data_IF_358171780506
#
_entry.id   IF_358171780506
#
_cell.length_a   1.000
_cell.length_b   1.000
_cell.length_c   1.000
_cell.angle_alpha   90.00
_cell.angle_beta   90.00
_cell.angle_gamma   90.00
#
_symmetry.space_group_name_H-M   'P 1'
#
loop_
_entity.id
_entity.type
_entity.pdbx_description
1 polymer ?
#
# COMPACT_ATOMS: atom_id res chain seq x y z
N UNK A 1 -12.26 -28.94 -12.09
CA UNK A 1 -13.00 -27.81 -11.44
C UNK A 1 -11.60 -27.13 -10.60
N UNK A 2 -10.95 -26.03 -10.64
CA UNK A 2 -10.06 -25.72 -10.03
C UNK A 2 -10.44 -24.86 -8.92
N UNK A 3 -10.35 -25.24 -7.72
CA UNK A 3 -10.38 -24.55 -6.47
C UNK A 3 -9.02 -23.75 -6.10
N UNK A 4 -9.26 -22.41 -6.05
CA UNK A 4 -8.38 -21.46 -6.31
C UNK A 4 -8.24 -21.08 -4.64
N UNK A 5 -6.94 -21.31 -4.03
CA UNK A 5 -7.25 -21.16 -2.19
C UNK A 5 -6.96 -19.72 -3.01
N UNK A 6 -7.86 -18.89 -1.84
CA UNK A 6 -7.93 -17.45 -1.72
C UNK A 6 -7.07 -17.31 -0.06
N UNK A 7 -5.52 -17.01 -0.90
CA UNK A 7 -5.25 -16.36 0.65
C UNK A 7 -5.07 -14.87 0.44
N UNK A 8 -6.14 -14.90 1.62
CA UNK A 8 -5.99 -12.97 2.19
C UNK A 8 -4.75 -12.96 3.18
N UNK A 9 -4.33 -11.86 2.40
CA UNK A 9 -3.65 -11.09 3.43
C UNK A 9 -3.71 -10.00 4.25
N UNK A 10 -3.04 -9.41 4.85
CA UNK A 10 -3.22 -8.62 6.04
C UNK A 10 -1.82 -7.70 6.31
N UNK A 11 -2.67 -6.54 5.76
CA UNK A 11 -2.24 -5.25 6.70
C UNK A 11 -2.31 -4.51 7.76
N UNK A 12 -1.36 -4.55 8.99
CA UNK A 12 -2.46 -4.17 10.62
C UNK A 12 -1.18 -2.89 11.01
N UNK A 13 -1.98 -2.19 11.39
CA UNK A 13 -1.27 -1.28 12.85
C UNK A 13 -1.94 -1.73 13.75
N UNK A 14 -1.05 -1.87 14.65
CA UNK A 14 -1.77 -2.39 16.63
C UNK A 14 -0.34 -1.19 17.16
N UNK A 15 -0.93 -0.04 17.87
CA UNK A 15 -0.31 0.50 18.63
C UNK A 15 -0.87 0.84 20.60
N UNK A 16 -0.32 0.30 21.14
CA UNK A 16 -0.33 1.04 22.54
C UNK A 16 -0.32 2.24 22.59
N UNK A 17 -1.75 2.76 23.19
CA UNK A 17 -1.78 4.84 23.59
C UNK A 17 -2.16 4.78 25.12
N UNK A 18 -0.83 5.59 25.90
CA UNK A 18 -1.25 5.98 27.15
C UNK A 18 -1.93 6.81 27.33
N UNK A 19 -2.26 7.24 28.59
CA UNK A 19 -3.81 8.12 29.01
C UNK A 19 -2.85 9.79 29.04
N UNK A 20 -3.47 10.46 28.56
CA UNK A 20 -2.91 11.38 28.44
C UNK A 20 -1.56 11.99 28.17
N UNK A 21 -0.82 11.16 27.28
CA UNK A 21 0.20 11.04 26.40
C UNK A 21 -0.42 11.46 24.95
N UNK A 22 0.88 12.22 24.59
CA UNK A 22 0.54 12.39 22.59
C UNK A 22 1.46 11.54 22.32
N UNK A 23 1.01 10.93 21.12
CA UNK A 23 1.45 9.83 20.81
C UNK A 23 2.86 10.57 20.04
N UNK A 24 3.82 9.92 19.81
CA UNK A 24 5.06 10.20 19.40
C UNK A 24 5.34 8.91 18.17
N UNK A 25 5.40 8.19 18.92
CA UNK A 25 6.17 6.87 17.63
C UNK A 25 4.87 6.20 17.01
N UNK A 26 4.04 6.06 17.43
CA UNK A 26 2.68 5.44 17.73
C UNK A 26 1.92 6.45 15.67
N UNK A 27 2.59 7.85 15.43
CA UNK A 27 2.18 8.41 14.79
C UNK A 27 3.43 7.87 13.34
N UNK A 28 4.72 7.85 13.79
CA UNK A 28 5.52 6.96 12.74
C UNK A 28 5.31 5.92 12.20
N UNK A 29 5.19 4.83 13.38
CA UNK A 29 4.19 3.69 12.53
C UNK A 29 2.92 3.84 11.52
N UNK A 30 2.14 4.68 12.15
CA UNK A 30 0.77 4.99 10.88
C UNK A 30 1.15 6.00 9.97
N UNK A 31 2.41 6.31 9.91
CA UNK A 31 2.81 6.94 8.56
C UNK A 31 3.17 5.50 8.04
N UNK A 32 4.14 4.74 8.20
CA UNK A 32 4.85 3.67 7.78
C UNK A 32 3.57 3.17 7.53
N UNK A 33 2.38 2.54 7.99
CA UNK A 33 1.17 1.40 7.96
C UNK A 33 0.65 1.62 6.87
N UNK A 34 -0.04 3.51 6.78
CA UNK A 34 -0.45 3.88 5.47
C UNK A 34 0.61 4.05 4.15
N UNK A 35 1.75 4.28 4.29
CA UNK A 35 3.05 3.84 3.06
C UNK A 35 2.50 2.39 2.54
N UNK A 36 2.19 1.22 3.07
CA UNK A 36 2.14 0.09 2.63
C UNK A 36 0.80 -0.19 1.81
N UNK A 37 -0.41 0.99 1.84
CA UNK A 37 -1.36 0.87 0.89
C UNK A 37 -1.29 1.52 -0.17
N UNK A 38 -0.45 0.53 -0.88
CA UNK A 38 -0.27 0.65 -2.15
C UNK A 38 -1.42 0.10 -3.49
N UNK A 39 -1.77 -1.09 -2.94
CA UNK A 39 -2.99 -1.76 -4.38
C UNK A 39 -4.33 -1.32 -4.01
N UNK A 40 -5.05 -1.82 -4.98
CA UNK A 40 -6.96 -1.38 -5.12
C UNK A 40 -7.80 -2.62 -5.17
N UNK A 41 -6.88 -3.80 -3.92
CA UNK A 41 -7.63 -5.26 -4.19
C UNK A 41 -7.77 -5.32 -2.52
N UNK A 42 -8.39 -4.65 -1.86
CA UNK A 42 -8.49 -4.35 -0.42
C UNK A 42 -10.05 -4.82 -0.64
N UNK A 43 -10.51 -5.57 0.29
CA UNK A 43 -11.65 -6.86 0.58
C UNK A 43 -12.19 -6.39 2.36
N UNK A 44 -11.56 -5.67 3.34
CA UNK A 44 -12.25 -5.22 4.64
C UNK A 44 -10.98 -4.24 5.45
N UNK A 45 -11.67 -3.87 5.74
CA UNK A 45 -10.83 -2.93 6.77
C UNK A 45 -11.93 -2.89 8.25
N UNK A 46 -10.78 -3.49 9.28
CA UNK A 46 -11.93 -3.49 10.75
C UNK A 46 -10.76 -2.56 11.39
N UNK A 47 -11.48 -1.74 12.51
CA UNK A 47 -11.04 -1.06 13.80
C UNK A 47 -11.40 -1.88 15.20
N UNK A 48 -9.95 -2.22 15.63
CA UNK A 48 -10.12 -2.82 16.92
C UNK A 48 -9.39 -2.55 17.84
N UNK A 49 -9.88 -3.12 19.22
CA UNK A 49 -8.76 -2.33 20.04
C UNK A 49 -9.36 -3.09 21.57
N UNK A 50 -8.18 -2.82 22.56
CA UNK A 50 -8.42 -3.38 23.83
C UNK A 50 -9.82 -3.54 24.32
N UNK A 51 -10.81 -2.64 24.46
CA UNK A 51 -12.16 -2.36 24.65
C UNK A 51 -13.57 -3.01 23.74
N UNK A 52 -12.33 -3.26 22.77
CA UNK A 52 -13.58 -4.12 21.98
C UNK A 52 -12.59 -4.89 20.52
N UNK A 53 -12.05 -5.86 21.12
CA UNK A 53 -11.04 -7.38 20.64
C UNK A 53 -12.18 -7.46 19.17
N UNK A 54 -13.10 -7.91 19.33
CA UNK A 54 -13.79 -8.11 17.76
C UNK A 54 -13.52 -6.70 16.74
N UNK A 55 -14.33 -5.78 17.40
CA UNK A 55 -13.77 -4.66 16.42
C UNK A 55 -14.98 -4.32 15.75
N UNK A 56 -15.16 -3.14 14.46
CA UNK A 56 -16.43 -3.29 13.24
C UNK A 56 -15.69 -3.25 12.21
N UNK A 57 -15.95 -3.57 11.52
CA UNK A 57 -15.49 -4.00 9.82
C UNK A 57 -16.32 -3.80 8.92
N UNK A 58 -15.77 -3.18 8.13
CA UNK A 58 -16.04 -2.13 6.45
C UNK A 58 -16.31 -3.59 5.59
N UNK A 59 -16.72 -3.84 4.85
CA UNK A 59 -16.42 -5.07 4.12
C UNK A 59 -16.80 -4.31 2.49
N UNK A 60 -17.07 -3.63 2.18
CA UNK A 60 -17.78 -3.12 0.82
C UNK A 60 -15.85 -2.54 0.08
N UNK A 61 -15.94 -2.87 -0.71
CA UNK A 61 -14.70 -3.34 -1.56
C UNK A 61 -14.54 -1.65 -1.92
N UNK A 62 -15.44 -1.07 -2.81
CA UNK A 62 -15.20 0.26 -3.05
C UNK A 62 -14.91 1.10 -2.26
N UNK A 63 -15.66 1.28 -0.77
CA UNK A 63 -15.36 2.10 0.32
C UNK A 63 -14.34 1.46 0.81
N UNK A 64 -13.53 0.48 0.98
CA UNK A 64 -12.49 -0.10 1.34
C UNK A 64 -11.35 0.96 0.72
N UNK A 65 -11.49 0.50 -0.48
CA UNK A 65 -9.89 0.68 -1.89
C UNK A 65 -10.30 2.31 -1.50
N UNK A 66 -11.08 3.41 -1.46
CA UNK A 66 -11.35 4.43 -1.79
C UNK A 66 -10.94 5.20 0.06
N UNK A 67 -11.09 4.15 1.08
CA UNK A 67 -10.71 4.91 2.14
C UNK A 67 -9.00 4.66 2.52
N UNK A 68 -8.93 3.23 2.00
CA UNK A 68 -7.38 2.85 1.91
C UNK A 68 -6.34 3.66 1.14
N UNK A 69 -6.84 4.42 -0.11
CA UNK A 69 -6.41 5.75 -0.71
C UNK A 69 -6.09 6.83 -0.19
N UNK A 70 -7.30 7.29 0.70
CA UNK A 70 -7.19 8.40 1.39
C UNK A 70 -5.98 8.48 2.24
N UNK A 71 -6.31 7.32 3.03
CA UNK A 71 -4.88 7.31 4.57
C UNK A 71 -3.76 7.53 3.17
N UNK A 72 -3.60 6.65 2.47
CA UNK A 72 -2.28 6.68 1.64
C UNK A 72 -1.70 8.13 1.74
N UNK A 73 -2.43 8.26 0.91
CA UNK A 73 -2.72 9.80 0.39
C UNK A 73 -2.80 11.11 0.89
N UNK A 74 -2.84 10.81 2.15
CA UNK A 74 -3.35 12.15 3.17
C UNK A 74 -4.81 12.82 2.37
N UNK A 75 -5.64 12.53 1.89
CA UNK A 75 -6.62 13.13 1.19
C UNK A 75 -8.08 12.49 2.15
N UNK A 76 -9.21 13.49 1.62
CA UNK A 76 -10.51 13.03 2.69
C UNK A 76 -11.20 12.71 1.76
N UNK A 77 -12.18 11.41 2.33
CA UNK A 77 -12.98 10.72 1.75
C UNK A 77 -14.11 10.52 2.61
N UNK A 78 -15.56 10.21 2.47
CA UNK A 78 -16.59 9.95 3.39
C UNK A 78 -17.32 11.62 3.50
N UNK A 79 -17.80 11.48 4.58
CA UNK A 79 -18.69 10.09 5.51
C UNK A 79 -19.23 8.99 4.05
N UNK A 80 -19.16 7.95 4.47
CA UNK A 80 -19.97 6.78 3.70
C UNK A 80 -20.34 5.73 4.90
N UNK A 81 -21.87 5.28 5.12
CA UNK A 81 -22.64 4.67 5.45
C UNK A 81 -22.57 2.86 5.36
N UNK A 82 -21.94 2.57 6.07
CA UNK A 82 -22.12 0.57 5.98
C UNK A 82 -21.91 0.31 7.20
N UNK A 83 -22.91 -0.66 7.77
CA UNK A 83 -23.18 -1.20 9.17
C UNK A 83 -23.46 -0.97 10.29
N UNK A 84 -24.02 0.03 10.00
CA UNK A 84 -24.57 1.34 10.98
C UNK A 84 -23.60 2.67 11.59
N UNK A 85 -22.81 2.04 10.86
CA UNK A 85 -21.33 3.09 10.74
C UNK A 85 -20.82 4.22 9.83
N UNK A 86 -20.67 5.45 10.12
CA UNK A 86 -20.32 5.96 9.22
C UNK A 86 -18.85 6.42 9.20
N UNK A 87 -18.05 6.02 8.04
CA UNK A 87 -17.10 5.66 7.69
C UNK A 87 -16.07 7.25 7.00
N UNK A 88 -15.48 7.63 7.42
CA UNK A 88 -14.37 8.66 7.25
C UNK A 88 -13.10 8.99 7.62
N UNK A 89 -11.96 9.48 6.25
CA UNK A 89 -11.09 9.78 6.43
C UNK A 89 -10.68 11.61 6.36
N UNK A 90 -10.10 12.05 6.73
CA UNK A 90 -9.86 13.02 6.83
C UNK A 90 -8.88 13.73 7.68
N UNK A 91 -8.40 15.42 7.66
CA UNK A 91 -7.16 15.81 8.37
C UNK A 91 -7.44 15.92 9.95
N UNK A 92 -6.64 15.48 10.72
CA UNK A 92 -6.72 15.76 12.20
C UNK A 92 -5.29 16.68 12.84
N UNK A 93 -4.53 17.60 12.97
CA UNK A 93 -3.77 18.11 13.30
C UNK A 93 -2.86 17.56 12.24
N UNK A 94 -1.99 16.87 12.58
CA UNK A 94 -0.41 16.04 12.10
C UNK A 94 -0.15 15.34 10.90
N UNK A 95 -1.79 14.62 10.74
CA UNK A 95 -2.01 13.57 10.01
C UNK A 95 -3.37 13.05 10.10
N UNK A 96 -3.72 11.95 8.78
CA UNK A 96 -5.17 11.89 8.89
C UNK A 96 -5.80 11.09 9.88
N UNK A 97 -6.86 11.03 10.49
CA UNK A 97 -7.62 10.56 11.00
C UNK A 97 -8.59 9.68 10.45
N UNK A 98 -8.63 8.12 11.18
CA UNK A 98 -9.61 6.86 10.17
C UNK A 98 -10.84 6.81 11.48
N UNK A 99 -11.83 7.22 11.35
CA UNK A 99 -13.02 7.04 11.98
C UNK A 99 -14.16 6.43 11.67
N UNK A 100 -14.81 5.74 12.42
CA UNK A 100 -16.43 5.38 11.66
C UNK A 100 -17.44 5.55 12.38
N UNK A 101 -17.45 7.22 13.04
CA UNK A 101 -18.41 8.05 13.40
C UNK A 101 -18.43 9.11 12.44
N UNK A 102 -17.73 9.41 11.30
CA UNK A 102 -18.67 10.42 10.40
C UNK A 102 -17.93 11.76 10.22
N UNK A 103 -17.21 12.09 11.81
CA UNK A 103 -17.08 13.62 12.10
C UNK A 103 -15.32 13.62 12.51
N UNK A 104 -14.45 13.79 11.25
CA UNK A 104 -13.12 14.25 11.31
C UNK A 104 -13.58 15.42 12.17
N UNK A 105 -11.75 15.12 13.48
CA UNK A 105 -11.49 15.78 14.30
C UNK A 105 -12.31 16.04 15.39
N UNK A 106 -13.30 15.40 15.74
CA UNK A 106 -14.01 15.41 16.58
C UNK A 106 -14.13 14.34 18.05
N UNK A 107 -14.61 15.02 19.12
CA UNK A 107 -14.60 14.22 20.04
C UNK A 107 -16.33 13.56 20.46
N UNK A 108 -16.41 12.44 20.29
CA UNK A 108 -17.36 11.35 20.49
C UNK A 108 -17.10 9.95 20.82
N UNK A 109 -18.22 9.05 21.27
CA UNK A 109 -17.83 7.73 21.46
C UNK A 109 -18.24 6.93 20.20
N UNK A 110 -17.28 6.10 19.97
CA UNK A 110 -17.36 5.27 18.57
C UNK A 110 -15.47 4.52 18.33
N UNK A 111 -15.35 4.92 16.95
CA UNK A 111 -14.02 4.10 16.89
C UNK A 111 -13.72 4.97 15.99
N UNK A 112 -12.40 5.88 16.40
CA UNK A 112 -11.39 6.66 15.66
C UNK A 112 -10.04 6.29 15.96
N UNK A 113 -9.04 6.45 14.97
CA UNK A 113 -7.53 6.36 14.82
C UNK A 113 -7.16 7.72 14.57
N UNK A 114 -6.28 8.23 15.30
CA UNK A 114 -5.71 9.40 14.48
C UNK A 114 -4.39 9.61 15.30
N UNK A 115 -3.40 8.42 15.15
CA UNK A 115 -2.35 8.81 15.96
C UNK A 115 -1.14 10.02 15.92
N UNK A 116 -1.61 10.97 14.54
CA UNK A 116 -0.62 11.99 14.61
C UNK A 116 -1.25 13.31 14.61
N UNK A 117 -2.05 13.47 15.64
CA UNK A 117 -3.18 14.69 16.17
C UNK A 117 -1.92 15.46 16.80
N UNK A 118 -0.92 15.40 17.81
CA UNK A 118 -0.38 16.07 18.08
C UNK A 118 -0.59 16.90 19.33
N UNK A 119 -1.58 16.04 20.06
CA UNK A 119 -2.28 16.03 21.50
C UNK A 119 -2.73 14.34 22.06
N UNK A 120 -3.35 14.69 23.47
CA UNK A 120 -3.34 13.33 23.73
C UNK A 120 -4.76 12.57 23.14
N UNK A 121 -5.43 13.35 22.35
CA UNK A 121 -7.22 13.10 21.83
C UNK A 121 -6.43 12.14 20.75
N UNK A 122 -5.57 10.88 20.64
CA UNK A 122 -5.58 10.26 19.47
C UNK A 122 -6.28 8.82 19.14
N UNK A 123 -7.49 8.75 19.78
CA UNK A 123 -8.66 8.24 19.09
C UNK A 123 -9.39 7.21 20.83
N UNK A 124 -9.77 6.29 20.06
CA UNK A 124 -10.12 5.43 20.66
C UNK A 124 -11.13 4.23 20.20
N UNK A 125 -11.23 2.79 20.47
CA UNK A 125 -12.44 1.99 20.35
C UNK A 125 -13.29 1.87 21.08
N UNK A 126 -14.58 1.94 21.17
CA UNK A 126 -15.69 1.98 21.37
C UNK A 126 -15.55 2.28 23.01
N UNK A 127 -15.21 3.76 23.02
CA UNK A 127 -15.17 4.46 24.28
C UNK A 127 -15.22 6.06 23.41
N UNK A 128 -15.14 7.00 24.63
CA UNK A 128 -14.83 8.24 24.04
C UNK A 128 -13.33 8.79 23.73
N UNK A 129 -13.63 9.53 22.46
CA UNK A 129 -12.31 9.47 21.49
C UNK A 129 -11.22 10.88 22.00
N UNK A 130 -11.80 11.42 22.72
CA UNK A 130 -10.86 12.62 23.33
C UNK A 130 -10.63 11.76 24.72
N UNK A 131 -9.39 12.46 25.65
CA UNK A 131 -9.08 12.05 26.76
C UNK A 131 -9.21 10.92 26.85
N UNK A 132 -8.91 9.87 25.92
CA UNK A 132 -9.49 8.13 26.08
C UNK A 132 -8.81 7.71 27.10
N UNK A 133 -9.19 6.90 27.95
CA UNK A 133 -8.14 5.93 29.05
C UNK A 133 -7.10 5.07 27.89
N UNK A 134 -5.96 4.64 28.43
CA UNK A 134 -5.03 4.01 28.03
C UNK A 134 -5.50 2.45 27.24
N UNK A 135 -5.34 2.71 25.76
CA UNK A 135 -5.94 1.17 25.18
C UNK A 135 -5.02 0.95 24.34
N UNK A 136 -4.85 -0.32 23.46
CA UNK A 136 -4.60 -0.70 22.23
C UNK A 136 -5.68 -0.21 21.13
N UNK A 137 -4.92 0.65 20.07
CA UNK A 137 -6.20 0.31 18.62
C UNK A 137 -5.25 -0.28 18.02
N UNK A 138 -6.08 -1.01 16.92
CA UNK A 138 -5.71 -1.88 15.99
C UNK A 138 -6.48 -1.61 14.44
N UNK A 139 -5.77 -1.59 13.68
CA UNK A 139 -6.40 -1.10 12.15
C UNK A 139 -6.27 -2.69 11.41
N UNK A 140 -6.68 -3.20 10.91
CA UNK A 140 -6.31 -4.39 9.86
C UNK A 140 -7.09 -4.19 8.57
N UNK A 141 -6.28 -4.30 7.36
CA UNK A 141 -6.80 -4.51 6.44
C UNK A 141 -6.23 -5.22 5.34
N UNK A 142 -7.85 -5.83 5.25
CA UNK A 142 -7.19 -7.20 4.34
C UNK A 142 -7.51 -7.00 2.88
N UNK A 143 -6.39 -8.04 1.76
CA UNK A 143 -6.53 -7.98 0.17
C UNK A 143 -6.25 -9.26 -0.12
N UNK A 144 -6.65 -9.03 -1.08
CA UNK A 144 -6.45 -10.41 -1.69
C UNK A 144 -5.48 -10.25 -2.80
N UNK A 145 -4.34 -10.85 -2.50
CA UNK A 145 -3.17 -11.16 -3.46
C UNK A 145 -4.15 -12.03 -4.26
N UNK A 146 -3.90 -11.31 -6.20
CA UNK A 146 -4.59 -11.71 -7.16
C UNK A 146 -2.91 -12.66 -7.35
N UNK A 147 -3.26 -14.17 -7.52
CA UNK A 147 -2.39 -14.97 -8.04
C UNK A 147 -2.17 -14.51 -9.75
N UNK A 148 -0.66 -14.12 -9.51
CA UNK A 148 -0.45 -14.10 -10.93
C UNK A 148 -0.23 -15.13 -11.82
N UNK A 149 -1.54 -15.33 -12.84
CA UNK A 149 -2.47 -16.07 -13.44
C UNK A 149 -1.05 -15.79 -14.86
N UNK A 150 -0.43 -16.73 -14.52
CA UNK A 150 0.39 -17.12 -16.05
C UNK A 150 -0.09 -17.97 -16.93
N UNK A 151 -1.40 -17.19 -17.49
CA UNK A 151 -2.33 -18.20 -18.50
C UNK A 151 -1.55 -17.50 -19.65
N UNK A 152 -0.49 -16.42 -20.07
CA UNK A 152 -0.19 -16.63 -21.08
C UNK A 152 1.15 -18.12 -21.45
N UNK A 153 0.80 -18.84 -21.74
CA UNK A 153 1.85 -20.19 -22.08
C UNK A 153 2.69 -19.26 -23.34
N UNK A 154 2.71 -18.40 -23.37
CA UNK A 154 3.66 -17.71 -25.08
C UNK A 154 4.73 -16.52 -23.96
N UNK A 155 4.92 -16.52 -22.79
CA UNK A 155 5.96 -15.77 -22.29
C UNK A 155 6.67 -16.42 -21.83
N UNK A 156 8.37 -16.37 -22.51
CA UNK A 156 9.47 -17.19 -22.24
C UNK A 156 9.89 -17.60 -20.97
N UNK A 157 10.09 -18.17 -20.39
CA UNK A 157 10.23 -18.95 -18.63
C UNK A 157 11.19 -18.24 -18.56
N UNK A 158 11.61 -17.66 -18.19
CA UNK A 158 12.90 -16.96 -17.41
C UNK A 158 13.43 -18.07 -16.44
N UNK A 159 13.88 -19.54 -16.90
CA UNK A 159 14.72 -20.22 -15.88
C UNK A 159 15.79 -19.44 -15.26
N UNK A 160 15.70 -19.03 -13.99
CA UNK A 160 16.42 -18.73 -12.57
C UNK A 160 17.18 -20.11 -12.51
N UNK A 161 18.67 -20.46 -13.08
CA UNK A 161 19.34 -20.96 -12.10
C UNK A 161 19.30 -21.20 -10.94
N UNK A 162 18.63 -22.41 -10.29
CA UNK A 162 18.87 -22.20 -8.70
C UNK A 162 20.11 -23.19 -8.25
N UNK A 163 20.87 -23.08 -9.10
CA UNK A 163 22.65 -23.61 -8.56
C UNK A 163 23.11 -22.63 -7.92
N UNK A 164 23.67 -22.87 -6.48
CA UNK A 164 24.08 -21.71 -5.78
C UNK A 164 25.60 -21.85 -6.44
N UNK A 165 25.95 -20.40 -6.69
CA UNK A 165 27.10 -19.93 -7.36
C UNK A 165 28.00 -19.93 -6.99
N UNK A 166 29.37 -20.81 -6.51
CA UNK A 166 30.66 -20.57 -5.57
C UNK A 166 31.56 -20.49 -7.13
N UNK A 167 31.57 -19.25 -7.58
CA UNK A 167 32.78 -19.55 -8.95
C UNK A 167 33.43 -18.31 -9.51
N UNK A 168 34.08 -17.42 -9.36
CA UNK A 168 34.43 -16.02 -10.15
C UNK A 168 33.94 -16.06 -11.34
N UNK A 169 33.62 -15.12 -11.93
CA UNK A 169 32.58 -14.98 -13.50
C UNK A 169 33.29 -15.06 -14.19
N UNK A 170 33.79 -16.33 -14.82
CA UNK A 170 34.84 -16.39 -16.35
C UNK A 170 33.56 -16.24 -17.37
N UNK A 171 33.08 -15.13 -17.82
CA UNK A 171 32.51 -14.93 -19.23
C UNK A 171 33.05 -13.99 -20.05
N UNK A 172 32.68 -14.09 -20.98
CA UNK A 172 33.93 -13.30 -22.02
C UNK A 172 33.50 -12.03 -22.40
N UNK A 173 33.85 -11.36 -20.94
CA UNK A 173 33.50 -9.88 -21.39
C UNK A 173 34.74 -9.08 -21.37
N UNK A 174 35.16 -8.91 -23.03
CA UNK A 174 36.16 -8.14 -23.50
C UNK A 174 35.30 -6.78 -23.27
N UNK A 175 36.03 -6.08 -22.49
CA UNK A 175 35.81 -4.54 -22.60
C UNK A 175 34.63 -3.56 -21.67
N UNK A 176 34.35 -4.43 -20.31
CA UNK A 176 33.88 -3.78 -19.18
C UNK A 176 35.09 -3.31 -18.06
N UNK A 177 35.65 -1.69 -18.55
CA UNK A 177 36.68 -1.24 -17.24
C UNK A 177 35.99 -0.83 -16.25
N UNK A 178 35.58 -1.32 -14.95
CA UNK A 178 35.54 -0.42 -13.84
C UNK A 178 36.27 0.45 -13.55
N UNK A 179 35.82 1.82 -12.81
CA UNK A 179 36.92 2.45 -12.29
C UNK A 179 37.35 2.07 -11.74
N UNK A 180 38.65 1.78 -11.11
CA UNK A 180 39.51 1.73 -9.84
C UNK A 180 39.48 2.77 -9.11
N UNK A 181 38.41 3.47 -8.25
CA UNK A 181 38.90 4.35 -7.01
C UNK A 181 37.95 3.36 -5.72
N UNK A 182 38.38 3.44 -4.99
CA UNK A 182 37.89 3.27 -3.07
C UNK A 182 37.30 5.26 -3.00
N UNK A 183 36.18 4.53 -2.94
CA UNK A 183 36.03 6.16 -2.43
C UNK A 183 35.67 5.62 -0.38
N UNK A 184 36.31 6.76 0.18
CA UNK A 184 36.26 6.89 1.59
C UNK A 184 34.91 6.95 2.37
N UNK A 185 34.51 6.22 3.22
CA UNK A 185 33.30 6.27 4.08
C UNK A 185 33.42 7.96 4.27
N UNK A 186 31.88 8.67 4.08
CA UNK A 186 31.47 10.16 4.55
C UNK A 186 30.83 9.99 5.82
N UNK A 187 31.98 10.34 6.76
CA UNK A 187 31.22 10.36 8.20
C UNK A 187 29.91 11.28 8.87
N UNK A 188 29.26 12.16 7.62
CA UNK A 188 28.52 12.48 7.99
C UNK A 188 26.84 12.39 7.77
N UNK A 189 26.91 11.15 7.14
CA UNK A 189 25.02 10.64 6.90
C UNK A 189 25.34 9.24 7.08
N UNK A 190 25.00 9.09 8.27
CA UNK A 190 24.56 7.31 8.40
C UNK A 190 23.20 7.26 8.15
N UNK A 191 22.38 6.76 7.09
CA UNK A 191 22.24 6.23 6.28
C UNK A 191 20.86 7.10 4.61
N UNK A 192 21.58 6.37 4.21
CA UNK A 192 20.79 5.93 2.72
C UNK A 192 22.41 5.76 1.58
N UNK A 193 22.70 4.67 1.82
CA UNK A 193 23.31 3.36 0.67
C UNK A 193 22.56 3.12 -0.35
N UNK A 194 22.42 3.59 -1.53
CA UNK A 194 21.34 3.91 -2.98
C UNK A 194 22.45 2.78 -3.49
N UNK A 195 22.06 1.82 -4.03
CA UNK A 195 22.45 0.42 -4.76
C UNK A 195 21.81 0.80 -5.76
N UNK A 196 22.32 1.64 -6.65
CA UNK A 196 21.94 1.83 -7.96
C UNK A 196 22.42 0.32 -8.90
N UNK A 197 21.87 -0.61 -8.87
CA UNK A 197 22.23 -2.13 -10.03
C UNK A 197 21.85 -1.79 -11.35
N UNK A 198 22.53 -0.85 -12.24
CA UNK A 198 22.51 -0.12 -13.49
C UNK A 198 22.43 -1.65 -14.39
N UNK A 199 22.69 -2.61 -14.30
CA UNK A 199 22.48 -4.00 -15.16
C UNK A 199 21.37 -4.78 -15.27
N UNK A 200 20.88 -5.21 -14.39
CA UNK A 200 19.28 -5.96 -14.47
C UNK A 200 18.49 -4.70 -14.99
N UNK A 201 18.42 -3.10 -14.83
CA UNK A 201 17.22 -2.33 -14.97
C UNK A 201 17.73 -2.08 -16.47
N UNK A 202 19.03 -1.98 -17.20
CA UNK A 202 19.23 -1.69 -18.56
C UNK A 202 18.85 -3.34 -19.26
N UNK A 203 18.98 -3.96 -18.81
CA UNK A 203 18.29 -5.91 -19.49
C UNK A 203 16.67 -5.33 -19.14
N UNK A 204 15.95 -5.06 -18.34
CA UNK A 204 14.62 -4.94 -17.99
C UNK A 204 14.22 -3.81 -19.75
N UNK A 205 15.10 -2.74 -19.53
CA UNK A 205 14.78 -1.29 -20.28
C UNK A 205 15.49 -2.08 -21.88
N UNK A 206 16.30 -3.41 -21.80
CA UNK A 206 16.55 -3.34 -23.32
C UNK A 206 15.16 -4.21 -23.69
N UNK A 207 14.84 -5.37 -22.93
CA UNK A 207 13.46 -6.15 -23.39
C UNK A 207 12.61 -5.30 -23.99
N UNK A 208 11.85 -3.96 -22.74
CA UNK A 208 10.68 -3.78 -23.28
C UNK A 208 11.02 -1.96 -23.28
N UNK A 209 12.07 -2.08 -24.94
CA UNK A 209 12.30 -1.10 -25.54
C UNK A 209 11.30 -1.04 -26.72
N UNK A 210 10.50 -2.32 -27.28
CA UNK A 210 9.57 -1.65 -28.18
C UNK A 210 8.09 -1.43 -27.96
N UNK A 211 7.93 -1.28 -26.35
CA UNK A 211 6.50 -0.85 -25.85
C UNK A 211 6.83 0.60 -25.50
N UNK A 212 6.54 1.49 -26.07
CA UNK A 212 7.36 2.83 -25.56
C UNK A 212 5.92 3.19 -24.30
N UNK A 213 4.97 2.95 -24.55
CA UNK A 213 3.99 4.10 -23.47
C UNK A 213 3.22 3.06 -23.23
N UNK A 214 3.10 2.35 -22.72
CA UNK A 214 1.86 1.57 -21.51
C UNK A 214 2.76 0.52 -20.71
N UNK A 215 4.07 0.75 -20.14
CA UNK A 215 4.08 -0.57 -19.13
C UNK A 215 5.16 0.88 -18.50
N UNK A 216 4.84 0.81 -16.92
CA UNK A 216 5.49 1.75 -15.95
C UNK A 216 6.03 0.60 -14.80
N UNK A 217 7.20 0.55 -14.37
CA UNK A 217 7.89 -0.04 -13.92
C UNK A 217 8.02 0.93 -12.45
N UNK A 218 7.77 0.26 -11.01
CA UNK A 218 7.98 0.71 -10.28
C UNK A 218 8.79 -0.40 -9.20
N UNK A 219 10.10 0.16 -8.68
CA UNK A 219 10.83 -0.89 -7.91
C UNK A 219 11.13 -0.63 -6.67
N UNK A 220 10.38 -1.79 -5.71
CA UNK A 220 10.46 -0.70 -3.96
C UNK A 220 11.40 -2.00 -3.70
N UNK A 221 12.21 -1.35 -2.95
CA UNK A 221 13.26 -2.20 -1.92
C UNK A 221 13.10 -2.23 -0.51
N UNK A 222 12.63 -3.01 -0.12
CA UNK A 222 12.33 -2.96 1.29
C UNK A 222 13.23 -4.37 1.81
N UNK A 223 14.09 -3.58 3.29
CA UNK A 223 14.83 -3.74 4.06
C UNK A 223 14.23 -4.99 5.27
N UNK A 224 14.31 -6.06 5.62
CA UNK A 224 13.65 -6.44 6.74
C UNK A 224 14.70 -6.93 7.50
N UNK A 225 15.07 -5.81 8.74
CA UNK A 225 15.77 -5.94 9.60
C UNK A 225 15.77 -7.15 10.49
N UNK A 226 14.65 -7.93 11.28
CA UNK A 226 14.17 -9.33 11.60
C UNK A 226 15.35 -10.46 11.32
N UNK A 227 15.24 -10.80 9.68
CA UNK A 227 15.50 -11.27 8.69
C UNK A 227 16.85 -11.06 7.89
N UNK A 228 17.34 -9.72 8.37
CA UNK A 228 18.57 -9.07 7.78
C UNK A 228 18.48 -9.42 6.35
N UNK A 229 17.27 -8.90 5.44
CA UNK A 229 16.78 -9.58 4.29
C UNK A 229 17.02 -8.65 3.50
N UNK A 230 17.13 -8.39 2.04
CA UNK A 230 16.39 -7.16 1.07
C UNK A 230 15.82 -7.89 0.36
N UNK A 231 14.46 -7.20 0.57
CA UNK A 231 13.19 -7.51 -0.73
C UNK A 231 12.77 -6.79 -1.50
N UNK A 232 13.00 -7.62 -2.85
CA UNK A 232 12.80 -6.59 -4.38
C UNK A 232 11.54 -6.88 -4.30
N UNK A 233 10.39 -6.17 -4.01
CA UNK A 233 9.23 -6.09 -4.67
C UNK A 233 9.00 -5.26 -6.22
N UNK A 234 8.70 -5.90 -7.82
CA UNK A 234 8.46 -5.22 -8.47
C UNK A 234 7.16 -4.97 -9.40
N UNK A 235 6.44 -3.88 -8.82
CA UNK A 235 5.20 -3.34 -9.32
C UNK A 235 5.40 -3.19 -10.97
N UNK A 236 4.09 -3.47 -11.99
CA UNK A 236 4.44 -2.97 -13.21
C UNK A 236 2.96 -2.85 -13.40
N UNK A 237 2.57 -1.58 -13.32
CA UNK A 237 1.14 -0.91 -13.79
C UNK A 237 1.31 -0.95 -15.67
N UNK A 238 -0.22 -1.29 -16.02
CA UNK A 238 0.17 -1.50 -17.46
C UNK A 238 -1.16 -0.17 -17.69
N UNK A 239 -1.23 0.44 -18.75
CA UNK A 239 -2.20 1.61 -19.13
C UNK A 239 -2.92 0.81 -20.01
N UNK A 240 -3.73 0.46 -20.03
CA UNK A 240 -4.50 0.30 -21.12
C UNK A 240 -5.49 1.19 -21.50
N UNK A 241 -5.66 2.05 -22.25
CA UNK A 241 -6.68 2.85 -22.54
C UNK A 241 -7.62 2.11 -23.86
N UNK A 242 -8.89 1.52 -23.43
CA UNK A 242 -10.08 0.49 -23.95
C UNK A 242 -10.42 1.98 -24.79
N UNK A 243 -10.52 1.26 -26.33
CA UNK A 243 -11.39 2.64 -27.00
C UNK A 243 -12.62 2.39 -26.79
N UNK A 244 -13.12 3.38 -27.07
CA UNK A 244 -14.58 4.03 -26.75
C UNK A 244 -15.17 3.48 -27.75
N UNK A 245 -16.36 2.49 -27.91
CA UNK A 245 -17.57 2.04 -28.27
C UNK A 245 -17.70 2.98 -29.40
N UNK A 246 -17.86 2.74 -30.83
CA UNK A 246 -18.11 3.97 -31.74
C UNK A 246 -19.65 4.06 -31.64
N UNK A 247 -19.95 5.11 -31.78
CA UNK A 247 -21.20 5.71 -31.79
C UNK A 247 -21.75 5.81 -33.18
N UNK A 248 -22.79 4.53 -33.29
CA UNK A 248 -23.78 4.13 -34.65
C UNK A 248 -24.75 5.43 -34.56
N UNK A 249 -24.21 6.11 -35.81
CA UNK A 249 -25.17 7.40 -35.78
C UNK A 249 -26.97 6.99 -36.24
N UNK A 250 -27.30 7.93 -35.31
CA UNK A 250 -28.69 7.85 -35.37
C UNK A 250 -29.75 7.52 -36.27
N UNK A 251 -30.32 6.53 -36.92
CA UNK A 251 -30.85 7.01 -38.29
C UNK A 251 -32.87 7.74 -37.61
N UNK A 252 -32.86 8.79 -38.00
CA UNK A 252 -34.34 9.03 -37.93
C UNK A 252 -35.30 8.56 -38.39
N UNK A 253 -35.92 7.83 -38.56
CA UNK A 253 -37.17 7.56 -39.60
C UNK A 253 -38.29 8.58 -39.05
N UNK A 254 -38.42 9.38 -40.37
CA UNK A 254 -39.75 10.41 -41.03
C UNK A 254 -41.12 9.40 -40.91
N UNK A 255 -42.00 9.88 -40.04
CA UNK A 255 -42.91 9.70 -40.77
C UNK A 255 -43.96 10.49 -41.47
N UNK A 256 -44.65 9.66 -42.21
CA UNK A 256 -45.67 10.52 -43.53
C UNK A 256 -46.90 10.97 -42.80
N UNK A 257 -46.91 12.50 -43.23
CA UNK A 257 -48.89 12.98 -42.63
C UNK A 257 -49.58 12.59 -44.43
#
# INVERSE_FOLDING_TARGET
MFTTLDVSNAIVYSQSFTYFTTPSSQCTDWTTFRALLVGSSYTSLTISGTNDPTGITLTNAVYVNAIAQALRTYSSYGPVSSNSYSWAVGGCGGGPELTATGCICCCNTGYTVRPCIGNYNWGGVNCYTCTAAGQTLTVTIMFRDIPFRSTDKKVPQMKFSTKPYHGVLKAPFTNLKLPSKRLKPNPRNSSRTLYTGSSVLDTIKAEFRNTPNMIHFRFHIIYNEQKKQLIFLLEIQLNYSLPLPSQTPNVTTAIPH
#
